data_IF_958162253621
#
_entry.id   IF_958162253621
#
_cell.length_a   1.000
_cell.length_b   1.000
_cell.length_c   1.000
_cell.angle_alpha   90.00
_cell.angle_beta   90.00
_cell.angle_gamma   90.00
#
_symmetry.space_group_name_H-M   'P 1'
#
loop_
_entity.id
_entity.type
_entity.pdbx_description
1 polymer ?
#
# COMPACT_ATOMS: atom_id res chain seq x y z
N UNK A 1 -27.18 -6.41 2.27
CA UNK A 1 -26.06 -6.87 2.39
C UNK A 1 -26.72 -8.62 2.27
N UNK A 2 -25.86 -9.22 1.12
CA UNK A 2 -26.33 -10.36 0.87
C UNK A 2 -24.96 -11.39 1.01
N UNK A 3 -24.98 -11.78 2.69
CA UNK A 3 -24.16 -12.64 2.92
C UNK A 3 -23.93 -14.33 2.80
N UNK A 4 -22.87 -14.56 2.06
CA UNK A 4 -22.63 -16.16 1.74
C UNK A 4 -22.42 -16.88 3.19
N UNK A 5 -23.16 -18.05 3.66
CA UNK A 5 -22.84 -19.00 4.56
C UNK A 5 -22.77 -20.72 3.72
N UNK A 6 -21.56 -20.65 4.34
CA UNK A 6 -21.56 -23.00 3.96
C UNK A 6 -22.14 -23.19 5.84
N UNK A 7 -22.72 -24.38 5.58
CA UNK A 7 -23.42 -24.82 6.57
C UNK A 7 -21.91 -25.95 6.78
N UNK A 8 -21.68 -26.39 7.89
CA UNK A 8 -21.28 -27.26 8.33
C UNK A 8 -21.88 -28.68 8.38
N UNK A 9 -20.92 -29.64 8.78
CA UNK A 9 -21.96 -31.00 8.91
C UNK A 9 -22.73 -31.17 10.12
N UNK A 10 -22.29 -29.94 10.94
CA UNK A 10 -23.69 -29.62 12.33
C UNK A 10 -24.51 -28.45 12.26
N UNK A 11 -24.52 -28.16 10.89
CA UNK A 11 -25.54 -26.70 10.32
C UNK A 11 -25.38 -25.58 10.75
N UNK A 12 -24.14 -25.73 11.18
CA UNK A 12 -23.97 -24.14 11.57
C UNK A 12 -23.38 -23.57 10.18
N UNK A 13 -23.73 -21.86 10.31
CA UNK A 13 -23.29 -21.21 9.61
C UNK A 13 -22.10 -20.56 9.35
N UNK A 14 -21.00 -20.62 8.62
CA UNK A 14 -19.87 -19.95 8.66
C UNK A 14 -19.58 -19.10 7.19
N UNK A 15 -19.22 -17.91 7.00
CA UNK A 15 -19.00 -17.31 6.49
C UNK A 15 -18.00 -17.66 5.23
N UNK A 16 -18.25 -17.78 4.30
CA UNK A 16 -17.85 -18.21 3.28
C UNK A 16 -16.53 -17.07 3.12
N UNK A 17 -15.36 -17.52 3.36
CA UNK A 17 -14.11 -16.83 3.77
C UNK A 17 -13.56 -17.14 2.09
N UNK A 18 -13.37 -18.20 1.61
CA UNK A 18 -12.92 -18.88 0.08
C UNK A 18 -13.87 -19.25 -1.06
N UNK A 19 -13.79 -18.92 -2.04
CA UNK A 19 -14.54 -19.55 -3.05
C UNK A 19 -13.57 -20.15 -4.20
N UNK A 20 -13.62 -21.12 -4.62
CA UNK A 20 -12.82 -21.68 -5.87
C UNK A 20 -13.65 -22.04 -6.85
N UNK A 21 -13.18 -21.82 -7.99
CA UNK A 21 -13.93 -22.16 -9.38
C UNK A 21 -12.81 -23.30 -10.01
N UNK A 22 -13.14 -24.16 -10.31
CA UNK A 22 -12.47 -25.07 -11.29
C UNK A 22 -12.23 -24.59 -12.52
N UNK A 23 -10.99 -24.31 -13.37
CA UNK A 23 -10.64 -24.23 -14.87
C UNK A 23 -11.02 -25.40 -15.93
N UNK A 24 -11.15 -25.71 -16.62
CA UNK A 24 -11.87 -26.28 -17.71
C UNK A 24 -10.63 -27.60 -17.84
N UNK A 25 -9.99 -27.50 -17.25
CA UNK A 25 -8.90 -28.73 -16.62
C UNK A 25 -8.71 -29.17 -15.26
N UNK A 26 -9.67 -29.05 -14.42
CA UNK A 26 -9.83 -29.18 -13.06
C UNK A 26 -8.65 -28.98 -12.09
N UNK A 27 -8.26 -27.92 -12.54
CA UNK A 27 -7.14 -27.04 -11.53
C UNK A 27 -8.39 -25.98 -10.68
N UNK A 28 -8.39 -26.04 -9.36
CA UNK A 28 -8.78 -25.02 -8.67
C UNK A 28 -8.26 -23.87 -8.58
N UNK A 29 -9.11 -22.62 -9.23
CA UNK A 29 -8.61 -21.36 -8.75
C UNK A 29 -9.66 -20.88 -8.16
N UNK A 30 -8.67 -19.43 -7.35
CA UNK A 30 -9.53 -18.35 -6.55
C UNK A 30 -10.29 -17.49 -7.58
N UNK A 31 -11.82 -17.64 -7.19
CA UNK A 31 -12.92 -16.98 -7.77
C UNK A 31 -12.35 -15.35 -7.34
N UNK A 32 -12.04 -14.69 -8.51
CA UNK A 32 -11.99 -13.10 -8.05
C UNK A 32 -13.41 -12.24 -7.92
N UNK A 33 -14.49 -12.56 -8.46
CA UNK A 33 -15.99 -12.28 -8.83
C UNK A 33 -16.94 -13.38 -8.56
N UNK A 34 -17.53 -12.53 -7.71
CA UNK A 34 -19.14 -13.96 -7.73
C UNK A 34 -20.14 -13.21 -8.09
N UNK A 35 -20.95 -13.73 -8.70
CA UNK A 35 -22.25 -12.99 -9.32
C UNK A 35 -23.89 -13.96 -8.55
N UNK A 36 -24.41 -13.86 -8.06
CA UNK A 36 -25.68 -14.37 -7.78
C UNK A 36 -26.66 -13.91 -8.59
N UNK A 37 -27.93 -14.42 -9.15
CA UNK A 37 -28.99 -14.33 -10.36
C UNK A 37 -30.12 -14.39 -8.97
N UNK A 38 -30.96 -13.16 -9.25
CA UNK A 38 -31.70 -13.21 -8.25
C UNK A 38 -33.27 -14.01 -8.63
N UNK A 39 -34.22 -13.92 -8.13
CA UNK A 39 -35.41 -14.51 -8.37
C UNK A 39 -36.23 -13.55 -9.50
N UNK A 40 -35.42 -12.41 -9.76
CA UNK A 40 -36.09 -11.21 -10.23
C UNK A 40 -35.05 -11.40 -11.81
N UNK A 41 -34.11 -12.87 -12.04
CA UNK A 41 -33.00 -13.04 -12.67
C UNK A 41 -32.43 -11.69 -12.80
N UNK A 42 -31.75 -11.02 -12.27
CA UNK A 42 -31.11 -10.14 -12.22
C UNK A 42 -29.49 -10.33 -11.77
N UNK A 43 -28.18 -10.06 -12.08
CA UNK A 43 -27.08 -10.54 -11.70
C UNK A 43 -26.71 -9.50 -10.61
N UNK A 44 -26.54 -10.16 -8.98
CA UNK A 44 -25.66 -8.92 -8.21
C UNK A 44 -24.58 -9.64 -7.80
N UNK A 45 -23.57 -8.81 -7.63
CA UNK A 45 -22.31 -8.94 -7.54
C UNK A 45 -22.33 -9.37 -5.81
N UNK A 46 -21.74 -10.68 -5.40
CA UNK A 46 -21.65 -10.98 -3.76
C UNK A 46 -20.64 -11.19 -3.50
N UNK A 47 -18.99 -10.56 -4.30
CA UNK A 47 -18.46 -11.45 -3.98
C UNK A 47 -16.97 -10.03 -4.97
N UNK A 48 -16.38 -9.34 -4.22
CA UNK A 48 -15.32 -8.81 -5.03
C UNK A 48 -13.97 -9.09 -4.47
N UNK A 49 -12.74 -9.92 -4.88
CA UNK A 49 -11.93 -9.77 -4.92
C UNK A 49 -10.73 -8.61 -5.04
N UNK A 50 -11.48 -7.97 -6.17
CA UNK A 50 -10.26 -6.56 -6.62
C UNK A 50 -10.66 -4.98 -5.67
N UNK A 51 -9.92 -4.56 -5.45
CA UNK A 51 -10.09 -3.66 -4.66
C UNK A 51 -9.25 -2.54 -5.19
N UNK A 52 -9.38 -1.44 -4.86
CA UNK A 52 -8.56 0.28 -5.12
C UNK A 52 -7.71 0.80 -4.16
N UNK A 53 -6.43 1.70 -4.68
CA UNK A 53 -5.46 1.74 -3.86
C UNK A 53 -5.84 3.94 -3.78
N UNK A 54 -5.96 4.26 -3.11
CA UNK A 54 -5.17 5.76 -2.26
C UNK A 54 -4.67 5.89 -1.65
N UNK A 55 -3.78 7.23 -1.70
CA UNK A 55 -2.48 7.54 -0.92
C UNK A 55 -3.57 8.96 -0.38
N UNK A 56 -2.95 9.00 1.01
CA UNK A 56 -3.82 10.57 1.91
C UNK A 56 -2.49 11.32 1.13
N UNK A 57 -1.42 11.17 0.30
CA UNK A 57 -0.99 12.45 -0.28
C UNK A 57 0.46 11.46 -1.96
N UNK A 58 0.46 12.15 -2.82
CA UNK A 58 0.88 12.07 -3.98
C UNK A 58 2.47 11.61 -3.74
N UNK A 59 2.90 13.08 -2.87
CA UNK A 59 4.28 13.81 -2.42
C UNK A 59 4.09 13.61 -0.79
N UNK A 60 5.34 13.29 -0.18
CA UNK A 60 5.70 13.64 0.96
C UNK A 60 6.93 14.27 1.36
N UNK A 61 7.04 15.67 2.41
CA UNK A 61 8.31 16.17 2.22
C UNK A 61 8.76 16.07 3.75
N UNK A 62 10.18 15.94 4.19
CA UNK A 62 10.55 16.44 5.13
C UNK A 62 12.05 17.36 4.82
N UNK A 63 12.12 18.23 5.80
CA UNK A 63 13.38 19.02 6.09
C UNK A 63 14.39 18.82 7.25
N UNK A 64 15.35 19.59 7.09
CA UNK A 64 16.61 19.16 8.38
C UNK A 64 17.47 20.07 8.43
N UNK A 65 17.67 20.17 9.44
CA UNK A 65 19.52 21.05 9.00
C UNK A 65 20.51 20.89 10.20
N UNK A 66 21.72 21.42 9.73
CA UNK A 66 22.95 21.17 10.73
C UNK A 66 23.58 22.57 10.70
N UNK A 67 24.10 22.84 11.67
CA UNK A 67 24.90 24.13 11.84
C UNK A 67 26.54 23.32 11.64
N UNK A 68 26.70 22.61 11.19
CA UNK A 68 28.22 21.75 10.57
C UNK A 68 27.91 21.75 9.48
N UNK A 69 28.81 22.43 8.25
CA UNK A 69 29.45 22.40 6.94
C UNK A 69 29.23 20.88 7.05
N UNK A 70 28.92 20.44 5.85
CA UNK A 70 28.86 18.73 4.78
C UNK A 70 28.26 17.98 5.81
N UNK A 71 28.09 17.99 7.34
CA UNK A 71 27.31 16.83 8.09
C UNK A 71 25.83 16.09 7.59
N UNK A 72 26.08 14.97 7.67
CA UNK A 72 25.00 14.23 7.53
C UNK A 72 23.76 14.74 8.21
N UNK A 73 22.78 15.09 7.53
CA UNK A 73 21.11 15.56 8.34
C UNK A 73 20.42 14.49 8.00
N UNK A 74 19.97 13.61 9.34
CA UNK A 74 18.97 12.57 9.06
C UNK A 74 17.07 13.50 9.10
N UNK A 75 16.78 13.32 7.79
CA UNK A 75 15.46 13.92 7.72
C UNK A 75 13.85 13.09 7.40
N UNK A 76 13.42 13.03 8.44
CA UNK A 76 12.25 12.28 8.31
C UNK A 76 10.91 13.00 8.04
N UNK A 77 9.98 12.77 6.72
CA UNK A 77 8.78 13.23 6.03
C UNK A 77 7.71 12.72 6.71
N UNK A 78 6.70 13.74 6.24
CA UNK A 78 4.95 13.47 6.63
C UNK A 78 4.99 12.14 6.39
N UNK A 79 4.10 11.85 7.48
CA UNK A 79 3.45 10.58 7.25
C UNK A 79 2.67 10.63 5.79
N UNK A 80 2.69 9.03 5.16
CA UNK A 80 2.06 8.89 4.02
C UNK A 80 0.57 7.57 4.61
N UNK A 81 -0.39 7.65 4.09
CA UNK A 81 -1.38 6.68 4.56
C UNK A 81 -2.18 5.67 3.32
N UNK A 82 -1.69 4.57 2.88
CA UNK A 82 -2.41 3.76 1.53
C UNK A 82 -3.80 3.34 2.58
N UNK A 83 -4.97 3.62 1.57
CA UNK A 83 -6.21 3.03 1.94
C UNK A 83 -7.18 2.03 1.11
N UNK A 84 -6.92 0.80 1.34
CA UNK A 84 -7.66 -0.01 0.37
C UNK A 84 -8.99 0.27 0.34
N UNK A 85 -9.89 0.46 -0.79
CA UNK A 85 -11.52 0.52 -1.01
C UNK A 85 -12.05 -0.70 -1.66
N UNK A 86 -13.10 -0.76 -1.37
CA UNK A 86 -13.87 -2.09 -2.37
C UNK A 86 -13.67 -3.30 -2.39
N UNK A 87 -12.61 -3.60 -1.54
CA UNK A 87 -12.01 -4.75 -1.12
C UNK A 87 -12.44 -5.20 0.17
N UNK A 88 -12.83 -6.44 0.87
CA UNK A 88 -13.37 -7.00 1.87
C UNK A 88 -12.19 -8.16 2.54
N UNK A 89 -10.97 -7.87 1.77
CA UNK A 89 -10.22 -8.99 1.63
C UNK A 89 -9.07 -8.75 3.61
N UNK A 90 -7.95 -9.65 3.65
CA UNK A 90 -6.76 -9.50 4.28
C UNK A 90 -5.80 -8.81 3.50
N UNK A 91 -4.58 -8.17 3.63
CA UNK A 91 -4.01 -7.46 2.65
C UNK A 91 -2.94 -7.38 3.50
N UNK A 92 -1.63 -7.70 2.83
CA UNK A 92 -0.62 -7.39 3.42
C UNK A 92 0.24 -5.68 2.34
N UNK A 93 1.23 -5.72 3.09
CA UNK A 93 1.60 -4.24 2.71
C UNK A 93 3.23 -4.46 2.30
N UNK A 94 3.85 -3.97 1.64
CA UNK A 94 5.16 -3.68 1.45
C UNK A 94 5.64 -2.35 0.98
N UNK A 95 6.41 -1.31 1.46
CA UNK A 95 7.18 -0.58 0.76
C UNK A 95 8.85 -0.96 0.45
N UNK A 96 9.14 0.02 -0.82
CA UNK A 96 10.29 -0.15 -1.54
C UNK A 96 10.35 1.04 -2.35
N UNK A 97 11.86 1.20 -2.61
CA UNK A 97 12.34 2.22 -3.40
C UNK A 97 12.26 1.83 -4.57
N UNK A 98 11.49 2.42 -5.72
CA UNK A 98 11.25 2.40 -7.37
C UNK A 98 12.65 3.11 -8.16
N UNK A 99 12.80 4.08 -7.64
CA UNK A 99 13.35 4.70 -8.69
C UNK A 99 14.00 6.26 -7.76
N UNK A 100 14.88 6.82 -8.42
CA UNK A 100 15.58 7.90 -7.85
C UNK A 100 16.45 7.61 -6.32
N UNK A 101 16.68 8.80 -5.54
CA UNK A 101 17.08 8.78 -3.97
C UNK A 101 16.25 7.62 -3.16
N UNK A 102 17.11 6.95 -3.00
CA UNK A 102 16.61 6.20 -1.71
C UNK A 102 15.85 7.02 -0.50
N UNK A 103 14.93 5.90 -0.20
CA UNK A 103 14.29 6.31 0.95
C UNK A 103 14.22 5.59 1.90
N UNK A 104 14.13 5.36 3.48
CA UNK A 104 13.80 4.16 4.40
C UNK A 104 12.71 4.59 4.48
N UNK A 105 11.75 3.36 4.60
CA UNK A 105 10.28 3.23 5.22
C UNK A 105 10.58 2.92 6.31
N UNK A 106 10.38 3.80 7.49
CA UNK A 106 10.00 3.76 8.79
C UNK A 106 9.43 2.62 9.35
N UNK A 107 8.02 2.28 8.26
CA UNK A 107 7.42 0.95 8.73
C UNK A 107 6.64 0.48 7.64
N UNK A 108 8.10 -0.51 7.21
CA UNK A 108 7.84 -0.89 5.21
C UNK A 108 6.71 -1.82 5.32
N UNK A 109 6.11 -2.86 6.14
CA UNK A 109 5.17 -3.72 6.15
C UNK A 109 3.81 -3.14 6.71
N UNK A 110 3.63 -1.99 6.84
CA UNK A 110 2.44 -0.87 7.63
C UNK A 110 2.01 -0.37 6.25
N UNK A 111 0.47 0.18 6.67
CA UNK A 111 -0.68 1.43 5.76
C UNK A 111 -0.46 2.82 5.60
N UNK A 112 0.29 2.82 6.85
CA UNK A 112 1.03 3.91 7.06
C UNK A 112 2.51 4.16 7.56
N UNK A 113 3.15 4.96 6.97
CA UNK A 113 4.75 5.01 7.13
C UNK A 113 5.30 6.52 7.03
N UNK A 114 6.14 6.85 7.48
CA UNK A 114 7.12 7.93 7.03
C UNK A 114 8.18 6.88 6.57
N UNK A 115 8.83 8.12 5.76
CA UNK A 115 10.62 8.09 5.06
C UNK A 115 11.31 8.68 5.11
N UNK A 116 12.39 7.56 5.57
CA UNK A 116 13.87 8.72 6.11
C UNK A 116 15.19 8.60 5.33
N UNK A 117 15.84 9.67 5.16
CA UNK A 117 16.63 9.65 4.55
C UNK A 117 17.67 10.44 5.55
N UNK A 118 19.27 9.83 5.05
CA UNK A 118 20.46 10.61 5.78
C UNK A 118 21.42 11.20 4.48
N UNK A 119 21.41 12.38 4.38
CA UNK A 119 22.33 13.09 3.30
C UNK A 119 23.19 14.33 3.51
N UNK A 120 24.84 14.48 3.05
CA UNK A 120 24.90 15.57 3.93
C UNK A 120 24.42 16.57 3.34
N UNK A 121 24.49 17.65 4.07
CA UNK A 121 24.16 18.83 4.05
C UNK A 121 25.14 19.81 2.81
N UNK A 122 24.45 20.96 2.29
CA UNK A 122 25.35 21.81 1.89
C UNK A 122 26.65 21.97 2.54
N UNK A 123 27.79 22.82 1.66
CA UNK A 123 29.06 23.14 2.44
C UNK A 123 29.07 24.74 2.35
N UNK A 124 27.72 25.22 2.12
CA UNK A 124 27.36 27.01 1.65
C UNK A 124 26.26 27.20 2.38
N UNK A 125 26.30 27.96 3.55
CA UNK A 125 25.90 28.53 4.75
C UNK A 125 24.02 29.11 4.04
N UNK A 126 23.08 28.44 4.33
CA UNK A 126 21.83 29.24 4.08
C UNK A 126 21.42 28.01 2.46
N UNK A 127 21.58 26.60 2.44
CA UNK A 127 21.73 26.31 1.50
C UNK A 127 21.16 24.70 1.85
N UNK A 128 20.20 24.48 0.64
CA UNK A 128 19.97 22.78 1.04
C UNK A 128 20.02 22.12 -0.33
N UNK A 129 20.52 20.87 -0.24
CA UNK A 129 20.50 19.50 -0.68
C UNK A 129 18.91 19.00 -1.09
N UNK A 130 18.89 19.43 -1.96
CA UNK A 130 17.17 18.56 -2.22
C UNK A 130 17.29 17.40 -3.17
N UNK A 131 16.71 16.23 -2.19
CA UNK A 131 16.42 14.77 -3.07
C UNK A 131 15.54 14.21 -3.15
N UNK A 132 15.39 13.29 -4.42
CA UNK A 132 13.88 13.27 -5.03
C UNK A 132 13.65 11.95 -5.18
N UNK A 133 13.09 10.82 -5.05
CA UNK A 133 13.06 9.46 -5.43
C UNK A 133 11.84 9.18 -4.85
N UNK A 134 11.31 7.99 -6.02
CA UNK A 134 9.78 7.40 -5.72
C UNK A 134 9.75 6.23 -4.71
N UNK A 135 8.58 5.98 -3.99
CA UNK A 135 8.45 5.00 -3.22
C UNK A 135 7.37 3.95 -3.76
N UNK A 136 7.54 2.72 -3.66
CA UNK A 136 6.26 1.75 -4.42
C UNK A 136 5.76 0.72 -3.26
N UNK A 137 4.46 1.51 -2.61
CA UNK A 137 3.85 0.69 -1.74
C UNK A 137 3.01 -0.73 -2.73
N UNK A 138 3.50 -1.64 -2.59
CA UNK A 138 2.91 -2.90 -3.32
C UNK A 138 1.30 -3.79 -2.10
N UNK A 139 0.13 -3.45 -2.20
CA UNK A 139 -0.44 -4.23 -1.30
C UNK A 139 -1.09 -5.56 -2.36
N UNK A 140 -1.11 -6.51 -1.48
CA UNK A 140 -1.84 -8.13 -1.79
C UNK A 140 -2.69 -8.38 -1.27
N UNK A 141 -3.57 -9.17 -2.17
CA UNK A 141 -4.33 -9.30 -0.87
C UNK A 141 -4.72 -10.92 -1.11
N UNK A 142 -4.40 -11.51 0.33
CA UNK A 142 -3.78 -12.89 0.58
C UNK A 142 -4.87 -13.67 0.29
N UNK A 143 -6.05 -13.51 0.17
CA UNK A 143 -7.04 -15.07 -0.36
C UNK A 143 -6.36 -14.80 -1.74
N UNK A 144 -6.82 -14.18 -2.59
CA UNK A 144 -6.85 -13.97 -4.10
C UNK A 144 -5.39 -13.66 -4.67
N UNK A 145 -4.72 -13.13 -4.07
CA UNK A 145 -3.57 -12.95 -4.57
C UNK A 145 -3.40 -11.71 -5.86
N UNK A 146 -4.62 -11.10 -5.72
CA UNK A 146 -4.64 -9.79 -6.00
C UNK A 146 -3.66 -9.14 -5.58
N UNK A 147 -2.56 -8.30 -6.37
CA UNK A 147 -2.02 -7.51 -6.49
C UNK A 147 -1.88 -5.95 -7.36
N UNK A 148 -1.94 -4.94 -5.97
CA UNK A 148 -1.73 -3.26 -6.74
C UNK A 148 -0.84 -2.85 -6.22
N UNK A 149 -0.20 -1.54 -6.74
CA UNK A 149 0.84 -0.99 -6.63
C UNK A 149 0.66 0.86 -6.27
N UNK A 150 1.19 0.89 -5.65
CA UNK A 150 0.76 2.96 -5.85
C UNK A 150 1.79 3.49 -5.21
N UNK A 151 2.37 4.40 -5.88
CA UNK A 151 3.95 5.25 -5.90
C UNK A 151 3.55 6.81 -5.12
N UNK A 152 4.79 6.50 -4.33
CA UNK A 152 4.68 8.34 -3.76
C UNK A 152 5.90 8.66 -3.83
N UNK A 153 5.91 10.20 -4.21
CA UNK A 153 7.46 10.80 -4.30
C UNK A 153 7.61 11.12 -2.87
N UNK A 154 9.12 11.06 -2.44
CA UNK A 154 9.43 11.50 -1.29
C UNK A 154 10.57 12.63 -1.28
N UNK A 155 10.00 13.69 -1.14
CA UNK A 155 11.28 14.97 -1.31
C UNK A 155 11.67 15.14 0.01
N UNK A 156 13.19 15.41 0.51
CA UNK A 156 14.05 15.75 1.33
C UNK A 156 14.84 16.77 0.92
N UNK A 157 15.03 17.96 2.16
CA UNK A 157 15.83 19.05 2.19
C UNK A 157 17.00 18.62 3.34
N UNK A 158 18.16 19.04 3.15
CA UNK A 158 19.31 18.82 4.21
C UNK A 158 19.72 20.15 4.07
N UNK A 159 19.92 21.11 4.93
CA UNK A 159 20.04 22.05 5.07
C UNK A 159 21.52 22.47 6.10
N UNK A 160 22.41 23.71 5.36
CA UNK A 160 23.79 23.51 6.19
C UNK A 160 22.72 25.42 6.39
N UNK A 161 22.61 25.37 8.33
CA UNK A 161 22.27 26.77 8.54
C UNK A 161 22.54 27.09 10.18
N UNK A 162 22.94 28.26 10.52
CA UNK A 162 22.90 28.61 11.70
C UNK A 162 21.86 28.94 12.84
#
# INVERSE_FOLDING_TARGET
MAEMWRYDAGGVARKAREVWRYDAGGVPRKAREIWRYGPDGVARKVFNGSFTLTASAATVFGSGFTSTRGATVPVTTTPVTVTVQNGSGVYTIAWATLSGSSATPMSPNLATTQFRRNAAAPTTVGKANTLSGVQRCTVTEVNTGEVKTIDVTVVTEHWYDF
#
